data_IF_781296012814
#
_entry.id   IF_781296012814
#
_cell.length_a   1.000
_cell.length_b   1.000
_cell.length_c   1.000
_cell.angle_alpha   90.00
_cell.angle_beta   90.00
_cell.angle_gamma   90.00
#
_symmetry.space_group_name_H-M   'P 1'
#
loop_
_entity.id
_entity.type
_entity.pdbx_description
1 polymer ?
#
# COMPACT_ATOMS: atom_id res chain seq x y z
N UNK A 1 -31.27 52.93 31.54
CA UNK A 1 -30.21 54.05 30.73
C UNK A 1 -28.82 53.19 31.62
N UNK A 2 -27.55 52.45 30.97
CA UNK A 2 -26.27 52.44 31.31
C UNK A 2 -25.76 51.99 29.80
N UNK A 3 -25.55 52.66 29.28
CA UNK A 3 -24.55 52.67 28.35
C UNK A 3 -23.32 51.71 28.93
N UNK A 4 -22.56 50.96 28.05
CA UNK A 4 -21.00 51.14 28.16
C UNK A 4 -20.58 49.67 27.32
N UNK A 5 -19.65 50.21 25.91
CA UNK A 5 -18.41 49.98 25.57
C UNK A 5 -18.54 48.46 24.81
N UNK A 6 -18.60 48.81 23.45
CA UNK A 6 -17.55 48.10 22.31
C UNK A 6 -16.40 47.65 22.71
N UNK A 7 -16.18 46.41 22.33
CA UNK A 7 -14.78 46.09 22.33
C UNK A 7 -15.11 45.33 21.05
N UNK A 8 -14.44 45.98 19.68
CA UNK A 8 -14.09 45.31 18.69
C UNK A 8 -12.98 44.47 18.34
N UNK A 9 -13.20 43.15 18.47
CA UNK A 9 -11.98 42.14 18.41
C UNK A 9 -11.51 41.97 16.89
N UNK A 10 -10.96 42.73 16.22
CA UNK A 10 -10.53 42.61 14.97
C UNK A 10 -9.33 41.76 14.83
N UNK A 11 -9.90 40.20 14.71
CA UNK A 11 -8.69 39.15 14.75
C UNK A 11 -8.55 39.03 13.26
N UNK A 12 -7.11 39.53 12.59
CA UNK A 12 -6.40 39.61 11.26
C UNK A 12 -6.29 38.39 11.32
N UNK A 13 -6.19 38.11 9.95
CA UNK A 13 -6.17 36.79 9.25
C UNK A 13 -4.66 36.49 9.31
N UNK A 14 -4.57 34.81 9.43
CA UNK A 14 -3.15 34.57 8.76
C UNK A 14 -3.99 32.86 8.17
N UNK A 15 -3.67 33.02 6.21
CA UNK A 15 -3.75 32.41 5.38
C UNK A 15 -3.21 31.34 5.93
N UNK A 16 -3.74 30.01 5.99
CA UNK A 16 -2.90 28.68 5.98
C UNK A 16 -3.00 28.84 4.56
N UNK A 17 -1.76 29.19 3.63
CA UNK A 17 -1.56 28.97 2.77
C UNK A 17 -1.63 27.08 1.98
N UNK A 18 -1.93 26.91 0.83
CA UNK A 18 -2.25 25.66 0.49
C UNK A 18 -1.65 24.47 1.09
N UNK A 19 -2.28 23.52 1.49
CA UNK A 19 -1.90 22.21 1.17
C UNK A 19 -2.04 21.79 -0.31
N UNK A 20 -0.90 21.83 -0.77
CA UNK A 20 -0.61 21.68 -2.51
C UNK A 20 -1.44 20.13 -2.34
N UNK A 21 -2.88 19.96 -3.03
CA UNK A 21 -3.23 18.99 -3.51
C UNK A 21 -1.73 18.29 -4.34
N UNK A 22 -1.11 17.16 -3.93
CA UNK A 22 0.07 16.85 -4.73
C UNK A 22 -0.88 16.06 -5.60
N UNK A 23 -1.47 16.80 -7.12
CA UNK A 23 -1.71 16.09 -8.41
C UNK A 23 -0.39 15.51 -9.10
N UNK A 24 -0.68 13.57 -8.69
CA UNK A 24 0.09 12.88 -9.16
C UNK A 24 0.28 13.62 -10.48
N UNK A 25 0.98 13.98 -11.09
CA UNK A 25 1.67 13.99 -12.25
C UNK A 25 0.83 13.49 -13.56
N UNK A 26 -0.29 14.13 -14.26
CA UNK A 26 -1.32 13.55 -14.78
C UNK A 26 -1.04 13.81 -16.30
N UNK A 27 0.05 13.34 -16.61
CA UNK A 27 0.40 13.43 -17.55
C UNK A 27 1.19 11.60 -18.23
N UNK A 28 -0.15 10.79 -18.82
CA UNK A 28 -0.01 9.75 -19.05
C UNK A 28 0.13 8.82 -18.06
N UNK A 29 -0.73 8.22 -17.19
CA UNK A 29 -0.95 7.27 -16.25
C UNK A 29 -1.51 5.99 -17.36
N UNK A 30 -0.51 5.16 -17.43
CA UNK A 30 -0.70 3.78 -18.46
C UNK A 30 -1.66 3.38 -17.87
N UNK A 31 -1.70 3.05 -16.35
CA UNK A 31 -2.32 2.54 -15.67
C UNK A 31 -2.61 3.15 -14.33
N UNK A 32 -3.89 3.18 -13.74
CA UNK A 32 -4.40 4.10 -12.35
C UNK A 32 -4.85 2.63 -11.77
N UNK A 33 -5.01 2.89 -10.06
CA UNK A 33 -5.20 1.59 -9.58
C UNK A 33 -6.12 2.43 -8.55
N UNK A 34 -6.89 1.11 -8.01
CA UNK A 34 -8.22 2.33 -6.95
C UNK A 34 -7.47 1.95 -5.34
N UNK A 35 -7.37 2.85 -4.17
CA UNK A 35 -7.27 2.67 -3.29
C UNK A 35 -8.48 1.68 -2.34
N UNK A 36 -7.12 0.45 -2.65
CA UNK A 36 -7.70 -1.03 -1.98
C UNK A 36 -8.21 -1.27 -0.56
N UNK A 37 -8.95 -2.26 -0.05
CA UNK A 37 -8.76 -2.32 1.03
C UNK A 37 -7.73 -2.88 1.53
N UNK A 38 -6.93 -2.09 2.89
CA UNK A 38 -5.51 -2.36 3.17
C UNK A 38 -5.70 -3.91 3.69
N UNK A 39 -4.48 -4.49 3.35
CA UNK A 39 -4.74 -5.90 3.46
C UNK A 39 -4.24 -5.95 5.48
N UNK A 40 -4.42 -6.88 6.21
CA UNK A 40 -4.11 -7.59 6.97
C UNK A 40 -3.02 -8.25 7.47
N UNK A 41 -1.77 -7.80 7.75
CA UNK A 41 -0.44 -8.82 8.04
C UNK A 41 -0.51 -9.18 8.91
N UNK A 42 -0.09 -10.21 9.17
CA UNK A 42 -0.26 -10.75 10.62
C UNK A 42 0.97 -12.01 10.84
N UNK A 43 1.11 -12.43 11.93
CA UNK A 43 2.33 -13.66 11.62
C UNK A 43 1.96 -14.86 11.75
N UNK A 44 2.84 -15.61 11.57
CA UNK A 44 2.43 -16.89 10.51
C UNK A 44 1.83 -17.68 12.21
N UNK A 45 1.35 -18.70 12.09
CA UNK A 45 0.85 -19.67 13.41
C UNK A 45 1.63 -20.65 14.10
N UNK A 46 2.78 -20.02 14.64
CA UNK A 46 3.65 -20.70 15.40
C UNK A 46 3.49 -20.08 16.72
N UNK A 47 4.29 -20.58 17.92
CA UNK A 47 4.39 -20.31 19.23
C UNK A 47 5.97 -18.83 18.93
N UNK A 48 6.55 -19.57 18.29
CA UNK A 48 7.58 -18.16 17.92
C UNK A 48 7.88 -18.11 16.28
N UNK A 49 6.98 -16.91 16.06
CA UNK A 49 7.24 -16.58 14.60
C UNK A 49 8.15 -16.11 14.28
N UNK A 50 8.66 -16.23 13.28
CA UNK A 50 9.50 -15.09 12.41
C UNK A 50 9.17 -14.62 11.01
N UNK A 51 7.92 -14.47 10.81
CA UNK A 51 7.30 -14.77 9.81
C UNK A 51 6.01 -13.62 9.58
N UNK A 52 6.00 -12.65 8.49
CA UNK A 52 4.73 -12.24 8.79
C UNK A 52 4.34 -12.05 7.30
N UNK A 53 2.52 -12.60 7.09
CA UNK A 53 2.38 -12.95 5.65
C UNK A 53 0.29 -12.14 5.90
N UNK A 54 0.12 -12.09 4.93
CA UNK A 54 -1.37 -11.95 4.66
C UNK A 54 -1.82 -12.41 3.96
N UNK A 55 -1.69 -13.80 4.82
CA UNK A 55 -2.51 -14.97 4.22
C UNK A 55 -3.53 -15.08 5.16
N UNK A 56 -4.77 -15.50 4.44
CA UNK A 56 -6.42 -16.07 4.93
C UNK A 56 -5.86 -17.14 6.13
N UNK A 57 -5.12 -18.11 5.69
CA UNK A 57 -4.66 -19.51 6.32
C UNK A 57 -4.25 -19.21 7.63
N UNK A 58 -3.24 -18.05 7.60
CA UNK A 58 -2.49 -17.48 8.97
C UNK A 58 -3.64 -16.48 9.57
N UNK A 59 -4.83 -16.58 9.26
CA UNK A 59 -5.37 -15.03 9.74
C UNK A 59 -5.25 -13.67 9.44
N UNK A 60 -4.51 -13.60 8.16
CA UNK A 60 -4.33 -12.31 7.62
C UNK A 60 -5.10 -11.76 6.83
N UNK A 61 -5.26 -11.13 6.02
CA UNK A 61 -5.84 -10.63 4.81
C UNK A 61 -5.27 -10.01 3.60
N UNK A 62 -5.43 -10.33 2.36
CA UNK A 62 -5.06 -9.91 0.93
C UNK A 62 -5.17 -8.60 1.07
N UNK A 63 -4.46 -7.66 0.42
CA UNK A 63 -5.07 -6.24 -0.12
C UNK A 63 -5.59 -6.65 -1.51
N UNK A 64 -7.20 -5.96 -1.31
CA UNK A 64 -7.78 -5.81 -2.85
C UNK A 64 -7.94 -4.88 -3.29
N UNK A 65 -7.39 -4.63 -4.59
CA UNK A 65 -7.67 -3.27 -5.55
C UNK A 65 -7.96 -3.72 -6.87
N UNK A 66 -8.35 -2.78 -7.47
CA UNK A 66 -8.36 -2.92 -8.86
C UNK A 66 -7.03 -1.93 -9.90
N UNK A 67 -6.78 -2.42 -10.71
CA UNK A 67 -5.99 -1.73 -12.10
C UNK A 67 -6.49 -1.64 -13.09
N UNK A 68 -6.52 -0.32 -13.66
CA UNK A 68 -7.34 -0.04 -14.49
C UNK A 68 -6.28 0.61 -15.63
N UNK A 69 -6.10 -0.36 -16.83
CA UNK A 69 -5.25 0.21 -17.80
C UNK A 69 -5.73 0.62 -19.55
N UNK A 70 -5.23 1.79 -19.74
CA UNK A 70 -6.04 2.54 -20.79
C UNK A 70 -5.30 1.26 -22.35
N UNK A 71 -4.27 0.74 -21.99
CA UNK A 71 -3.65 -0.10 -22.97
C UNK A 71 -3.42 -1.31 -22.13
N UNK A 72 -3.05 -2.41 -22.96
CA UNK A 72 -2.08 -3.29 -22.32
C UNK A 72 -0.84 -2.68 -22.28
N UNK A 73 -0.24 -3.20 -20.52
CA UNK A 73 0.82 -2.65 -20.05
C UNK A 73 1.42 -3.89 -18.95
N UNK A 74 2.55 -4.14 -18.61
CA UNK A 74 3.36 -4.97 -17.96
C UNK A 74 3.13 -4.52 -16.67
N UNK A 75 2.92 -5.31 -15.70
CA UNK A 75 2.98 -4.71 -14.13
C UNK A 75 4.35 -5.60 -13.68
N UNK A 76 5.30 -4.44 -12.96
CA UNK A 76 6.29 -5.16 -11.75
C UNK A 76 5.81 -4.89 -10.37
N UNK A 77 6.31 -5.45 -9.28
CA UNK A 77 5.81 -5.04 -7.91
C UNK A 77 7.10 -5.10 -7.56
N UNK A 78 7.47 -3.93 -6.51
CA UNK A 78 8.56 -4.22 -5.71
C UNK A 78 8.19 -5.08 -4.22
N UNK A 79 9.77 -5.55 -3.80
CA UNK A 79 9.40 -6.04 -2.45
C UNK A 79 8.65 -5.55 -1.69
N UNK A 80 8.23 -6.03 -0.54
CA UNK A 80 7.75 -5.06 0.89
C UNK A 80 8.42 -4.54 1.63
N UNK A 81 8.36 -3.00 1.81
CA UNK A 81 8.98 -2.08 2.09
C UNK A 81 8.63 -1.53 3.84
N UNK A 82 9.61 -1.86 4.96
CA UNK A 82 8.70 -1.76 5.66
C UNK A 82 8.19 0.00 6.25
N UNK A 83 7.68 0.63 6.50
CA UNK A 83 7.37 1.95 7.07
C UNK A 83 6.66 1.84 8.16
N UNK A 84 6.65 1.40 9.01
CA UNK A 84 6.66 1.37 10.97
C UNK A 84 6.84 0.04 11.50
N UNK A 85 6.75 0.32 13.07
CA UNK A 85 6.75 -0.81 13.69
C UNK A 85 8.25 -1.62 13.82
N UNK A 86 9.04 -2.57 15.04
CA UNK A 86 10.24 -2.95 14.67
C UNK A 86 10.40 -3.14 13.56
N UNK A 87 11.66 -2.36 13.73
CA UNK A 87 12.80 -2.40 12.52
C UNK A 87 13.54 -3.86 12.78
N UNK A 88 13.54 -4.85 11.34
CA UNK A 88 14.50 -5.72 11.27
C UNK A 88 14.98 -6.02 9.54
N UNK A 89 16.55 -6.34 9.46
CA UNK A 89 16.50 -6.60 7.91
C UNK A 89 15.86 -8.48 7.64
N UNK A 90 15.12 -8.44 6.62
CA UNK A 90 14.68 -9.37 6.41
C UNK A 90 15.97 -10.73 5.61
N UNK A 91 15.53 -11.86 6.01
CA UNK A 91 16.34 -12.91 5.06
C UNK A 91 15.44 -13.20 3.83
N UNK A 92 13.90 -13.18 3.81
CA UNK A 92 13.68 -13.26 2.41
C UNK A 92 12.40 -12.32 2.82
N UNK A 93 12.11 -11.47 1.59
CA UNK A 93 10.80 -10.90 1.39
C UNK A 93 9.99 -10.29 0.24
N UNK A 94 8.80 -10.91 0.04
CA UNK A 94 8.35 -10.69 -1.29
C UNK A 94 7.02 -10.55 -1.38
N UNK A 95 6.31 -9.57 -2.49
CA UNK A 95 5.10 -8.87 -2.47
C UNK A 95 4.96 -9.77 -3.84
N UNK A 96 3.98 -10.31 -3.68
CA UNK A 96 2.81 -11.51 -4.74
C UNK A 96 1.80 -10.40 -5.28
N UNK A 97 1.72 -10.40 -6.78
CA UNK A 97 0.29 -10.12 -7.22
C UNK A 97 -0.61 -11.25 -7.98
N UNK A 98 -1.74 -11.13 -7.56
CA UNK A 98 -2.58 -12.69 -8.66
C UNK A 98 -4.21 -11.64 -9.40
N UNK A 99 -3.91 -11.82 -10.19
CA UNK A 99 -5.19 -11.76 -11.34
C UNK A 99 -6.31 -12.78 -10.89
N UNK A 100 -7.69 -11.90 -11.06
CA UNK A 100 -9.06 -12.37 -10.76
C UNK A 100 -9.09 -14.25 -11.89
N UNK A 101 -8.08 -13.83 -12.57
CA UNK A 101 -7.89 -15.27 -14.10
C UNK A 101 -7.31 -16.17 -13.47
N UNK A 102 -6.13 -15.88 -12.08
CA UNK A 102 -5.06 -16.90 -11.77
C UNK A 102 -3.71 -16.10 -12.42
N UNK A 103 -3.79 -15.71 -13.04
CA UNK A 103 -2.47 -15.17 -13.85
C UNK A 103 -1.41 -14.45 -12.74
N UNK A 104 -0.23 -14.57 -12.35
CA UNK A 104 0.59 -13.75 -11.16
C UNK A 104 2.04 -13.39 -11.48
N UNK A 105 2.78 -12.73 -10.36
CA UNK A 105 3.88 -12.39 -10.62
C UNK A 105 3.76 -11.84 -9.07
N UNK A 106 5.45 -11.84 -9.09
CA UNK A 106 6.06 -11.44 -7.46
C UNK A 106 7.18 -11.14 -7.51
N UNK A 107 7.85 -9.83 -6.57
CA UNK A 107 8.96 -9.20 -6.80
C UNK A 107 10.06 -9.79 -7.01
N UNK A 108 10.95 -9.19 -7.86
CA UNK A 108 12.08 -10.13 -9.11
C UNK A 108 11.51 -11.02 -9.70
N UNK A 109 10.48 -11.12 -9.78
CA UNK A 109 10.31 -12.28 -10.88
C UNK A 109 9.43 -11.26 -12.35
N UNK A 110 9.36 -12.26 -13.50
CA UNK A 110 8.87 -11.62 -14.58
C UNK A 110 7.52 -10.98 -14.65
N UNK A 111 7.29 -9.88 -15.02
CA UNK A 111 6.39 -8.73 -15.33
C UNK A 111 5.12 -9.68 -15.46
N UNK A 112 4.08 -8.82 -14.72
CA UNK A 112 2.79 -9.58 -15.27
C UNK A 112 2.03 -9.13 -16.34
N UNK A 113 1.52 -9.55 -17.16
CA UNK A 113 0.66 -9.03 -18.38
C UNK A 113 -0.41 -8.75 -18.12
N UNK A 114 -0.92 -7.38 -18.04
CA UNK A 114 -2.25 -6.92 -17.92
C UNK A 114 -2.95 -6.38 -19.00
N UNK A 115 -4.28 -6.69 -19.20
CA UNK A 115 -4.89 -6.37 -20.56
C UNK A 115 -5.64 -5.08 -20.62
N UNK A 116 -5.59 -4.03 -21.42
CA UNK A 116 -6.85 -3.25 -21.16
C UNK A 116 -8.06 -3.27 -20.37
N UNK A 117 -8.33 -1.78 -20.00
CA UNK A 117 -9.58 -2.09 -19.12
C UNK A 117 -9.39 -2.52 -17.72
N UNK A 118 -10.07 -2.93 -16.94
CA UNK A 118 -10.12 -3.20 -15.28
C UNK A 118 -9.75 -4.68 -15.31
N UNK A 119 -8.79 -4.79 -14.51
CA UNK A 119 -8.32 -6.13 -13.76
C UNK A 119 -8.42 -5.98 -12.61
N UNK A 120 -9.26 -6.93 -11.43
CA UNK A 120 -9.14 -7.22 -10.30
C UNK A 120 -7.77 -8.07 -9.59
N UNK A 121 -7.35 -7.28 -8.46
CA UNK A 121 -5.60 -8.46 -7.83
C UNK A 121 -6.33 -8.58 -6.92
N UNK A 122 -5.89 -9.05 -6.20
CA UNK A 122 -4.96 -9.61 -4.97
C UNK A 122 -3.59 -9.43 -4.63
N UNK A 123 -3.05 -8.78 -4.10
CA UNK A 123 -1.71 -8.73 -3.31
C UNK A 123 -1.42 -8.91 -2.31
N UNK A 124 -0.53 -10.40 -2.01
CA UNK A 124 0.08 -10.83 -0.56
C UNK A 124 1.45 -10.06 -0.33
N UNK A 125 1.70 -9.86 1.01
CA UNK A 125 2.74 -9.86 1.58
C UNK A 125 3.43 -10.87 2.16
N UNK A 126 4.53 -11.57 2.07
CA UNK A 126 5.56 -12.21 2.81
C UNK A 126 6.88 -11.46 3.31
N UNK A 127 6.60 -11.40 4.54
CA UNK A 127 8.33 -10.87 5.32
C UNK A 127 8.96 -11.90 6.13
N UNK A 128 10.21 -12.90 6.02
CA UNK A 128 10.58 -13.53 7.13
C UNK A 128 11.82 -13.00 7.52
N UNK A 129 11.89 -12.86 9.15
CA UNK A 129 12.97 -12.44 9.75
C UNK A 129 14.25 -13.43 9.42
N UNK A 130 13.76 -14.72 9.75
CA UNK A 130 14.66 -16.07 9.91
C UNK A 130 15.00 -16.24 11.65
N UNK A 131 14.43 -15.63 11.88
CA UNK A 131 14.08 -15.57 13.73
C UNK A 131 13.04 -14.97 14.21
N UNK A 132 12.48 -15.17 15.25
CA UNK A 132 11.74 -14.67 16.33
C UNK A 132 11.58 -13.02 16.40
N UNK A 133 10.45 -12.78 15.82
CA UNK A 133 10.30 -11.34 15.74
C UNK A 133 9.80 -11.04 17.11
N UNK A 134 10.10 -9.26 17.30
CA UNK A 134 9.65 -8.47 18.04
C UNK A 134 8.38 -8.28 18.16
N UNK A 135 7.47 -8.56 19.11
CA UNK A 135 6.20 -7.92 19.62
C UNK A 135 6.16 -6.33 19.07
N UNK A 136 4.88 -6.21 17.90
CA UNK A 136 4.79 -5.08 17.43
C UNK A 136 4.06 -5.12 16.53
N UNK A 137 3.22 -3.60 16.46
CA UNK A 137 2.77 -3.43 15.18
C UNK A 137 3.79 -2.87 13.75
N UNK A 138 3.22 -4.20 12.93
CA UNK A 138 4.27 -3.60 12.17
C UNK A 138 3.40 -3.32 10.86
N UNK A 139 3.87 -2.77 9.68
CA UNK A 139 3.50 -1.46 8.74
C UNK A 139 4.52 -1.57 7.90
N UNK A 140 3.54 -2.08 6.16
CA UNK A 140 4.51 -2.15 5.10
C UNK A 140 3.67 -1.35 3.81
N UNK A 141 4.42 -1.28 2.60
CA UNK A 141 4.50 -0.75 1.27
C UNK A 141 4.87 -1.26 0.30
N UNK A 142 4.48 -1.12 -1.01
CA UNK A 142 5.18 -1.40 -1.83
C UNK A 142 4.92 -0.64 -3.24
N UNK A 143 5.44 -0.51 -4.18
CA UNK A 143 5.56 -0.11 -4.99
C UNK A 143 4.87 -0.60 -6.48
N UNK A 144 3.93 -0.36 -7.60
CA UNK A 144 4.25 -0.95 -8.65
C UNK A 144 4.76 0.33 -9.72
N UNK A 145 5.23 -0.66 -10.56
CA UNK A 145 5.67 0.22 -12.27
C UNK A 145 5.19 -1.11 -13.11
N UNK A 146 4.97 0.09 -14.19
CA UNK A 146 4.30 -0.34 -15.29
C UNK A 146 4.39 0.05 -16.29
N UNK A 147 4.98 -0.68 -17.51
CA UNK A 147 5.65 -0.51 -18.98
C UNK A 147 4.53 -1.24 -19.84
N UNK A 148 4.40 -0.22 -21.02
CA UNK A 148 3.96 -0.84 -21.99
C UNK A 148 4.15 -1.72 -22.60
#
# INVERSE_FOLDING_TARGET
MRRFLLISLAMMMTQIAGLQKLIADETNKLCTFSEGSGGQLVTEKKITPSKLVTSESAGGAAIQMDITCSQPAKLVVSAPIQVGGPEFKPVSAFTSVTTASGNSTKSNEAPLDLPAGTTPVSVHLYVDKGSRLKVGNYQYTFKFTFTP
#
